data_IF_836844939655
#
_entry.id   IF_836844939655
#
_cell.length_a   1.000
_cell.length_b   1.000
_cell.length_c   1.000
_cell.angle_alpha   90.00
_cell.angle_beta   90.00
_cell.angle_gamma   90.00
#
_symmetry.space_group_name_H-M   'P 1'
#
loop_
_entity.id
_entity.type
_entity.pdbx_description
1 polymer ?
#
# COMPACT_ATOMS: atom_id res chain seq x y z
N UNK A 1 -24.04 8.96 -4.80
CA UNK A 1 -24.39 7.93 -3.56
C UNK A 1 -22.95 7.17 -3.25
N UNK A 2 -22.20 8.14 -1.96
CA UNK A 2 -21.15 8.31 -1.47
C UNK A 2 -21.66 6.59 -0.35
N UNK A 3 -20.38 5.59 -0.84
CA UNK A 3 -20.64 4.42 0.12
C UNK A 3 -19.89 5.00 1.57
N UNK A 4 -19.88 4.99 2.44
CA UNK A 4 -19.63 5.47 3.33
C UNK A 4 -18.43 4.71 4.13
N UNK A 5 -16.89 5.68 3.77
CA UNK A 5 -16.09 5.06 4.78
C UNK A 5 -16.15 5.51 6.20
N UNK A 6 -16.55 4.21 6.85
CA UNK A 6 -16.51 4.97 8.21
C UNK A 6 -15.01 5.81 8.67
N UNK A 7 -14.97 6.77 8.49
CA UNK A 7 -13.66 7.55 9.05
C UNK A 7 -14.30 7.20 10.78
N UNK A 8 -13.17 6.44 10.89
CA UNK A 8 -13.50 6.61 12.72
C UNK A 8 -12.71 7.61 13.57
N UNK A 9 -13.35 8.73 13.55
CA UNK A 9 -13.42 9.74 14.51
C UNK A 9 -13.31 9.12 16.07
N UNK A 10 -12.02 8.80 16.64
CA UNK A 10 -12.40 8.90 17.98
C UNK A 10 -12.08 6.92 18.51
N UNK A 11 -10.79 6.39 18.01
CA UNK A 11 -10.33 5.51 19.10
C UNK A 11 -10.26 6.99 20.45
N UNK A 12 -11.09 6.39 21.56
CA UNK A 12 -11.15 6.95 22.79
C UNK A 12 -10.10 5.52 23.05
N UNK A 13 -8.84 5.66 23.25
CA UNK A 13 -7.93 4.99 23.23
C UNK A 13 -8.00 4.94 25.01
N UNK A 14 -9.17 4.30 26.02
CA UNK A 14 -8.82 4.01 27.01
C UNK A 14 -7.98 2.59 27.51
N UNK A 15 -6.88 2.83 26.78
CA UNK A 15 -5.58 1.65 27.35
C UNK A 15 -4.50 2.18 27.21
N UNK A 16 -3.90 2.53 28.70
CA UNK A 16 -2.93 3.40 29.10
C UNK A 16 -1.47 2.79 28.40
N UNK A 17 -1.63 1.73 27.20
CA UNK A 17 -0.55 1.24 26.63
C UNK A 17 0.06 2.60 25.19
N UNK A 18 -0.40 3.62 24.77
CA UNK A 18 -0.40 4.85 24.64
C UNK A 18 0.96 5.94 24.73
N UNK A 19 0.37 6.34 26.33
CA UNK A 19 1.27 6.98 27.28
C UNK A 19 2.45 5.77 27.59
N UNK A 20 2.35 4.64 27.94
CA UNK A 20 3.75 4.45 27.65
C UNK A 20 4.83 4.02 26.51
N UNK A 21 3.95 4.42 25.54
CA UNK A 21 4.63 4.66 24.04
C UNK A 21 5.48 6.46 23.91
N UNK A 22 4.70 7.64 24.58
CA UNK A 22 5.28 8.38 24.59
C UNK A 22 6.46 8.68 25.03
N UNK A 23 7.27 8.33 25.78
CA UNK A 23 8.85 8.45 26.14
C UNK A 23 9.98 8.23 25.09
N UNK A 24 9.33 6.66 24.46
CA UNK A 24 9.76 6.40 23.21
C UNK A 24 9.81 7.73 21.45
N UNK A 25 8.34 7.68 21.63
CA UNK A 25 8.20 8.47 20.34
C UNK A 25 8.92 9.70 20.46
N UNK A 26 8.80 10.74 21.43
CA UNK A 26 10.03 11.72 21.80
C UNK A 26 10.94 11.43 21.49
N UNK A 27 11.56 10.57 21.79
CA UNK A 27 13.25 10.39 22.17
C UNK A 27 13.99 9.79 21.02
N UNK A 28 12.79 8.85 20.33
CA UNK A 28 12.97 8.50 18.98
C UNK A 28 12.83 10.17 17.90
N UNK A 29 12.11 10.53 18.08
CA UNK A 29 11.62 12.13 17.35
C UNK A 29 13.08 12.63 17.65
N UNK A 30 13.42 13.13 18.49
CA UNK A 30 14.77 13.88 18.69
C UNK A 30 15.94 13.30 18.26
N UNK A 31 16.03 12.26 17.75
CA UNK A 31 16.97 11.26 16.88
C UNK A 31 17.04 11.39 15.23
N UNK A 32 15.87 11.67 14.68
CA UNK A 32 15.17 11.49 13.50
C UNK A 32 14.91 13.35 12.99
N UNK A 33 15.76 14.28 12.88
CA UNK A 33 15.43 15.60 12.80
C UNK A 33 15.31 16.12 11.52
N UNK A 34 14.81 15.22 10.75
CA UNK A 34 14.49 15.56 9.13
C UNK A 34 13.05 16.11 8.81
N UNK A 35 12.70 16.13 10.07
CA UNK A 35 11.25 16.80 10.25
C UNK A 35 10.74 17.13 11.42
N UNK A 36 11.02 17.69 12.43
CA UNK A 36 10.35 18.31 13.37
C UNK A 36 9.20 19.50 12.49
N UNK A 37 8.41 18.82 12.21
CA UNK A 37 7.23 19.02 11.96
C UNK A 37 5.76 19.54 13.04
N UNK A 38 6.50 20.41 13.47
CA UNK A 38 5.28 20.87 15.32
C UNK A 38 4.93 21.83 15.12
N UNK A 39 5.08 22.81 13.76
CA UNK A 39 4.66 24.14 13.76
C UNK A 39 3.71 23.85 12.17
N UNK A 40 2.87 24.72 12.02
CA UNK A 40 2.03 24.64 10.59
C UNK A 40 2.49 24.82 9.48
N UNK A 41 3.62 25.51 9.89
CA UNK A 41 4.48 25.43 8.74
C UNK A 41 5.00 24.03 7.53
N UNK A 42 5.36 23.44 9.00
CA UNK A 42 6.47 22.37 8.69
C UNK A 42 5.10 21.06 7.97
N UNK A 43 3.64 21.75 8.56
CA UNK A 43 3.34 20.48 7.79
C UNK A 43 2.51 21.22 6.57
N UNK A 44 2.26 22.04 6.26
CA UNK A 44 1.82 22.02 4.81
C UNK A 44 3.47 22.01 3.85
N UNK A 45 4.96 22.35 4.15
CA UNK A 45 5.66 21.60 3.24
C UNK A 45 5.60 20.31 3.37
N UNK A 46 5.37 19.43 4.06
CA UNK A 46 5.54 17.97 4.39
C UNK A 46 4.10 17.83 3.42
N UNK A 47 3.03 18.11 3.57
CA UNK A 47 2.07 18.27 2.64
C UNK A 47 2.22 18.29 0.90
N UNK A 48 3.20 19.42 0.33
CA UNK A 48 3.37 19.55 -0.84
C UNK A 48 4.36 18.61 -1.23
N UNK A 49 5.22 18.11 -0.23
CA UNK A 49 6.52 17.25 -0.61
C UNK A 49 5.64 15.97 -1.04
N UNK A 50 4.63 15.58 -0.22
CA UNK A 50 3.70 14.14 -0.49
C UNK A 50 3.14 14.48 -1.64
N UNK A 51 2.86 15.89 -1.92
CA UNK A 51 1.50 15.63 -2.84
C UNK A 51 2.55 15.75 -4.19
N UNK A 52 3.78 15.88 -4.23
CA UNK A 52 4.99 15.98 -5.46
C UNK A 52 5.31 14.76 -5.82
N UNK A 53 5.11 13.74 -4.81
CA UNK A 53 6.32 12.30 -4.77
C UNK A 53 5.18 11.44 -5.24
N UNK A 54 3.77 11.87 -4.72
CA UNK A 54 2.85 10.29 -4.56
C UNK A 54 2.12 10.65 -6.08
N UNK A 55 1.27 11.54 -6.11
CA UNK A 55 0.28 12.20 -7.30
C UNK A 55 0.79 11.77 -8.47
N UNK A 56 2.11 11.69 -9.06
CA UNK A 56 2.68 11.20 -10.70
C UNK A 56 2.79 9.73 -10.57
N UNK A 57 2.51 8.94 -8.88
CA UNK A 57 2.44 7.85 -8.98
C UNK A 57 0.90 7.60 -9.08
N UNK A 58 0.36 8.40 -8.49
CA UNK A 58 -1.29 7.90 -8.59
C UNK A 58 -1.74 7.98 -10.48
N UNK A 59 -0.86 8.74 -11.05
CA UNK A 59 -1.57 9.02 -12.33
C UNK A 59 -1.25 7.80 -13.43
N UNK A 60 -0.03 6.52 -12.66
CA UNK A 60 -0.32 5.59 -13.29
C UNK A 60 -1.39 4.26 -13.69
N UNK A 61 -2.57 4.72 -12.83
CA UNK A 61 -3.94 4.10 -12.71
C UNK A 61 -4.81 4.45 -12.09
N UNK A 62 -4.72 5.86 -12.72
CA UNK A 62 -6.09 6.66 -12.38
C UNK A 62 -7.36 6.29 -13.86
N UNK A 63 -8.68 5.98 -12.55
CA UNK A 63 -9.41 5.53 -13.59
C UNK A 63 -9.61 4.34 -13.91
N UNK A 64 -8.93 3.56 -13.68
CA UNK A 64 -8.38 2.36 -14.17
C UNK A 64 -8.70 1.03 -13.19
N UNK A 65 -9.64 -0.05 -13.45
CA UNK A 65 -9.02 -0.63 -12.93
C UNK A 65 -8.09 -1.68 -12.34
N UNK A 66 -8.18 -1.64 -11.35
CA UNK A 66 -6.64 -1.97 -10.67
C UNK A 66 -6.26 -3.59 -10.22
N UNK A 67 -5.44 -4.23 -10.47
CA UNK A 67 -5.30 -5.77 -10.02
C UNK A 67 -4.09 -5.50 -9.30
N UNK A 68 -4.03 -5.64 -8.10
CA UNK A 68 -3.08 -5.95 -7.04
C UNK A 68 -2.70 -7.28 -7.14
N UNK A 69 -1.55 -7.77 -7.46
CA UNK A 69 -0.90 -9.12 -7.27
C UNK A 69 -0.16 -8.95 -6.03
N UNK A 70 0.19 -9.66 -4.93
CA UNK A 70 0.65 -9.37 -3.84
C UNK A 70 1.04 -10.32 -2.78
N UNK A 71 2.18 -11.08 -1.91
CA UNK A 71 2.04 -12.09 -1.15
C UNK A 71 1.56 -11.93 -0.20
N UNK A 72 1.01 -13.30 0.68
CA UNK A 72 0.31 -12.76 2.07
C UNK A 72 0.84 -11.70 2.90
N UNK A 73 -0.24 -11.33 3.67
CA UNK A 73 -0.10 -10.54 4.45
C UNK A 73 0.48 -8.85 4.26
N UNK A 74 0.80 -8.74 2.50
CA UNK A 74 1.66 -7.43 2.25
C UNK A 74 0.18 -6.28 2.23
N UNK A 75 -0.79 -6.33 2.02
CA UNK A 75 -1.80 -5.45 2.24
C UNK A 75 -1.49 -3.92 1.42
N UNK A 76 -0.99 -3.76 0.01
CA UNK A 76 -0.16 -2.87 -0.58
C UNK A 76 -1.09 -1.91 -0.97
N UNK A 77 -0.62 -0.13 -0.31
CA UNK A 77 -2.27 0.46 -0.69
C UNK A 77 -3.48 0.11 0.41
N UNK A 78 -3.23 -0.07 1.12
CA UNK A 78 -4.52 -0.75 2.05
C UNK A 78 -4.64 0.46 3.23
N UNK A 79 -4.00 1.08 3.66
CA UNK A 79 -3.52 2.09 5.06
C UNK A 79 -3.16 3.35 4.66
N UNK A 80 -3.33 3.68 3.57
CA UNK A 80 -3.15 4.57 2.52
C UNK A 80 -3.77 5.30 1.49
N UNK A 81 -3.80 5.81 0.95
CA UNK A 81 -4.56 6.99 0.19
C UNK A 81 -4.06 6.58 -1.65
N UNK A 82 -3.05 5.54 -1.67
CA UNK A 82 -2.43 5.42 -3.03
C UNK A 82 -3.34 5.17 -3.97
N UNK A 83 -4.34 3.95 -3.71
CA UNK A 83 -5.50 3.40 -4.48
C UNK A 83 -7.19 4.52 -4.38
N UNK A 84 -6.89 5.62 -4.02
CA UNK A 84 -8.63 6.38 -3.89
C UNK A 84 -8.95 6.83 -5.06
N UNK A 85 -8.23 7.08 -6.19
CA UNK A 85 -8.35 7.56 -7.75
C UNK A 85 -9.05 7.03 -8.77
N UNK A 86 -8.82 5.20 -8.33
CA UNK A 86 -9.05 4.11 -9.50
C UNK A 86 -10.62 3.70 -9.48
N UNK A 87 -10.84 3.18 -10.72
CA UNK A 87 -11.99 3.32 -10.70
C UNK A 87 -12.32 1.81 -9.84
N UNK A 88 -11.64 0.59 -9.70
CA UNK A 88 -11.99 -0.36 -9.10
C UNK A 88 -10.55 -0.83 -8.27
N UNK A 89 -10.43 -1.85 -7.17
CA UNK A 89 -9.34 -2.21 -6.85
C UNK A 89 -9.72 -3.71 -6.08
N UNK A 90 -8.68 -4.32 -7.09
CA UNK A 90 -9.09 -5.85 -6.92
C UNK A 90 -7.73 -6.63 -6.64
N UNK A 91 -7.79 -7.51 -5.87
CA UNK A 91 -6.15 -8.26 -4.82
C UNK A 91 -6.72 -9.70 -5.04
N UNK A 92 -5.38 -10.07 -5.61
CA UNK A 92 -4.54 -11.84 -5.88
C UNK A 92 -3.48 -11.47 -4.47
N UNK A 93 -4.03 -11.74 -3.10
CA UNK A 93 -3.80 -11.41 -2.02
C UNK A 93 -3.35 -12.64 -1.18
N UNK A 94 -3.58 -13.78 -1.57
CA UNK A 94 -3.51 -15.07 -0.77
C UNK A 94 -1.64 -15.79 -1.92
N UNK A 95 -1.14 -15.16 -2.32
CA UNK A 95 0.25 -15.74 -2.84
C UNK A 95 1.09 -16.10 -1.49
N UNK A 96 1.77 -16.77 -2.06
CA UNK A 96 3.18 -17.08 -0.99
C UNK A 96 3.99 -15.75 -0.88
N UNK A 97 4.26 -15.78 0.44
CA UNK A 97 5.09 -14.23 0.47
C UNK A 97 6.27 -14.98 0.40
N UNK A 98 7.13 -16.02 0.66
CA UNK A 98 8.62 -16.24 -0.14
C UNK A 98 8.47 -16.83 -1.09
N UNK A 99 9.42 -17.31 -1.86
CA UNK A 99 9.44 -18.00 -2.84
C UNK A 99 8.29 -18.32 -4.02
N UNK A 100 7.62 -17.00 -4.15
CA UNK A 100 6.60 -16.94 -5.42
C UNK A 100 6.53 -17.72 -6.81
N UNK A 101 8.14 -17.55 -7.22
CA UNK A 101 8.05 -17.89 -8.24
C UNK A 101 7.87 -19.52 -8.85
N UNK A 102 8.25 -20.36 -7.36
CA UNK A 102 7.26 -21.89 -7.75
C UNK A 102 6.09 -21.78 -8.15
N UNK A 103 5.31 -20.46 -7.49
CA UNK A 103 3.59 -20.50 -8.36
C UNK A 103 3.40 -19.80 -8.85
N UNK A 104 4.48 -18.97 -10.09
CA UNK A 104 4.31 -17.78 -11.05
C UNK A 104 3.23 -18.52 -12.42
N UNK A 105 3.12 -19.39 -12.51
CA UNK A 105 2.31 -19.82 -13.71
C UNK A 105 0.98 -20.11 -12.54
N UNK A 106 0.59 -20.34 -11.59
CA UNK A 106 -0.61 -20.72 -11.31
C UNK A 106 -1.17 -18.94 -10.67
N UNK A 107 -0.24 -18.14 -10.33
CA UNK A 107 -0.58 -16.54 -10.13
C UNK A 107 -0.33 -15.82 -11.40
N UNK A 108 0.03 -16.22 -12.54
CA UNK A 108 -0.36 -15.73 -14.20
C UNK A 108 -1.49 -16.14 -14.23
N UNK A 109 -2.05 -17.35 -13.76
CA UNK A 109 -3.66 -18.16 -14.46
C UNK A 109 -4.39 -17.11 -13.51
N UNK A 110 -4.61 -16.83 -12.28
CA UNK A 110 -5.54 -16.31 -11.65
C UNK A 110 -5.65 -14.79 -11.64
N UNK A 111 -4.61 -14.67 -11.98
CA UNK A 111 -4.72 -12.94 -12.28
C UNK A 111 -5.11 -12.44 -13.54
N UNK A 112 -5.30 -13.50 -15.08
CA UNK A 112 -5.68 -13.73 -16.25
C UNK A 112 -7.27 -14.24 -16.12
N UNK A 113 -7.37 -15.12 -15.07
CA UNK A 113 -8.72 -14.96 -14.73
C UNK A 113 -9.66 -14.13 -13.96
N UNK A 114 -9.18 -13.03 -13.53
CA UNK A 114 -9.85 -12.07 -12.49
C UNK A 114 -9.91 -10.81 -14.33
N UNK A 115 -9.27 -10.83 -14.82
CA UNK A 115 -8.87 -10.10 -15.82
C UNK A 115 -10.07 -10.06 -17.19
N UNK A 116 -10.52 -11.65 -17.22
CA UNK A 116 -11.53 -11.98 -18.47
C UNK A 116 -12.52 -11.18 -18.17
N UNK A 117 -12.81 -10.69 -16.97
CA UNK A 117 -14.26 -10.19 -17.09
C UNK A 117 -14.50 -8.70 -17.47
N UNK A 118 -13.23 -7.83 -17.81
CA UNK A 118 -13.52 -6.21 -18.10
C UNK A 118 -12.02 -6.32 -19.52
N UNK A 119 -12.48 -5.11 -19.84
CA UNK A 119 -12.14 -4.71 -21.09
C UNK A 119 -10.64 -4.84 -20.78
N UNK A 120 -9.60 -4.89 -21.54
CA UNK A 120 -8.23 -5.05 -21.36
C UNK A 120 -7.38 -3.31 -20.94
N UNK A 121 -7.78 -2.63 -22.11
CA UNK A 121 -7.81 -1.19 -22.15
C UNK A 121 -8.20 -0.38 -20.41
N UNK A 122 -9.00 -1.03 -19.71
CA UNK A 122 -9.34 -0.55 -18.51
C UNK A 122 -8.72 -0.95 -16.84
N UNK A 123 -7.70 -2.07 -17.80
CA UNK A 123 -7.20 -3.11 -16.58
C UNK A 123 -5.21 -2.23 -16.15
N UNK A 124 -4.96 -1.59 -15.05
CA UNK A 124 -3.69 -2.30 -15.25
C UNK A 124 -3.36 -3.22 -13.95
N UNK A 125 -2.38 -4.07 -13.76
CA UNK A 125 -1.45 -4.95 -13.06
C UNK A 125 -0.73 -3.94 -11.88
N UNK A 126 -0.82 -4.21 -10.90
CA UNK A 126 0.64 -3.91 -10.01
C UNK A 126 1.18 -4.81 -9.04
N UNK A 127 1.80 -5.16 -9.35
CA UNK A 127 2.67 -6.51 -8.53
C UNK A 127 3.58 -5.98 -7.55
N UNK A 128 3.53 -6.61 -6.69
CA UNK A 128 4.21 -6.49 -5.17
C UNK A 128 4.34 -7.60 -5.12
N UNK A 129 5.49 -8.42 -5.25
CA UNK A 129 5.95 -9.70 -5.00
C UNK A 129 6.94 -9.85 -4.96
N UNK A 130 7.79 -9.16 -4.46
CA UNK A 130 9.55 -9.41 -4.76
C UNK A 130 10.03 -9.83 -6.00
N UNK A 131 11.03 -10.62 -5.74
CA UNK A 131 11.81 -10.79 -7.29
C UNK A 131 11.04 -11.34 -7.98
N UNK A 132 9.76 -12.30 -7.60
CA UNK A 132 8.89 -12.62 -8.92
C UNK A 132 7.72 -11.42 -9.82
N UNK A 133 8.14 -10.43 -8.81
CA UNK A 133 7.00 -9.52 -9.68
C UNK A 133 7.74 -9.38 -11.05
N UNK A 134 9.19 -9.39 -10.80
CA UNK A 134 9.55 -8.96 -12.57
C UNK A 134 9.28 -10.00 -13.33
N UNK A 135 9.34 -10.95 -13.34
CA UNK A 135 9.05 -12.00 -14.43
C UNK A 135 7.58 -11.98 -14.71
N UNK A 136 6.57 -11.78 -13.43
CA UNK A 136 5.21 -11.90 -13.61
C UNK A 136 4.71 -10.62 -14.35
N UNK A 137 5.66 -9.17 -14.37
CA UNK A 137 5.17 -8.43 -15.17
C UNK A 137 5.37 -8.31 -16.56
N UNK A 138 6.18 -9.18 -17.05
CA UNK A 138 6.56 -9.99 -18.01
C UNK A 138 5.51 -10.46 -18.67
N UNK A 139 5.30 -11.46 -18.16
CA UNK A 139 4.37 -12.09 -19.10
C UNK A 139 2.96 -11.29 -18.57
N UNK A 140 2.49 -10.47 -18.17
CA UNK A 140 1.30 -9.65 -18.18
C UNK A 140 1.19 -8.82 -19.32
N UNK A 141 2.74 -8.49 -19.57
CA UNK A 141 2.32 -7.41 -20.73
C UNK A 141 2.56 -8.08 -21.68
N UNK A 142 3.22 -9.49 -22.02
CA UNK A 142 3.28 -10.46 -23.52
C UNK A 142 1.84 -10.53 -23.72
N UNK A 143 0.58 -10.97 -22.55
CA UNK A 143 -0.21 -11.16 -22.69
C UNK A 143 -1.55 -9.93 -23.35
N UNK A 144 -0.81 -8.44 -23.38
CA UNK A 144 -1.25 -7.18 -23.71
C UNK A 144 -1.56 -6.38 -22.18
N UNK A 145 -1.31 -6.65 -21.43
CA UNK A 145 -1.63 -5.87 -20.39
C UNK A 145 -0.34 -4.68 -19.35
N UNK A 146 -1.31 -3.67 -18.91
CA UNK A 146 -0.33 -3.09 -18.82
C UNK A 146 -0.09 -3.54 -17.18
N UNK A 147 1.65 -3.85 -16.62
CA UNK A 147 1.64 -3.97 -15.45
C UNK A 147 3.03 -3.41 -15.02
N UNK A 148 2.94 -3.38 -13.53
CA UNK A 148 3.86 -2.24 -12.75
C UNK A 148 4.10 -3.03 -11.80
N UNK A 149 5.70 -3.49 -11.19
CA UNK A 149 6.35 -3.60 -10.34
C UNK A 149 6.76 -2.34 -9.35
N UNK A 150 5.80 -2.11 -9.03
CA UNK A 150 6.56 -0.80 -7.81
C UNK A 150 6.86 -1.39 -6.16
N UNK A 151 7.09 -2.76 -6.34
CA UNK A 151 7.88 -3.53 -5.14
C UNK A 151 7.57 -2.63 -3.74
N UNK A 152 7.96 -1.99 -2.83
CA UNK A 152 7.91 -1.45 -1.66
C UNK A 152 7.37 0.04 -1.72
N UNK A 153 7.01 0.56 -2.49
CA UNK A 153 6.24 1.99 -2.57
C UNK A 153 5.07 2.22 -1.38
N UNK A 154 4.32 1.16 -1.26
CA UNK A 154 3.28 1.22 -0.35
C UNK A 154 3.37 1.21 0.95
N UNK A 155 4.81 0.87 1.23
CA UNK A 155 5.27 0.67 2.61
C UNK A 155 5.85 2.24 2.80
N UNK A 156 6.63 2.55 2.24
CA UNK A 156 7.68 4.02 1.62
C UNK A 156 6.48 5.25 1.99
N UNK A 157 5.80 4.94 1.04
CA UNK A 157 4.22 5.94 1.62
C UNK A 157 3.89 5.94 2.60
N UNK A 158 3.70 4.72 3.48
CA UNK A 158 3.30 4.64 5.06
C UNK A 158 4.12 5.30 5.61
N UNK A 159 5.65 5.06 5.75
CA UNK A 159 6.65 6.01 6.13
C UNK A 159 7.14 7.24 5.91
N UNK A 160 6.63 7.67 4.98
CA UNK A 160 6.54 8.96 4.72
C UNK A 160 5.25 10.14 5.77
N UNK A 161 4.05 9.19 5.47
CA UNK A 161 2.57 9.80 6.09
C UNK A 161 2.95 9.81 7.62
N UNK A 162 3.46 8.93 8.16
CA UNK A 162 3.75 8.43 10.18
C UNK A 162 4.73 9.46 10.08
N UNK A 163 6.10 9.48 9.12
CA UNK A 163 7.11 10.29 9.29
C UNK A 163 8.08 8.87 10.50
N UNK A 164 7.81 8.02 9.99
CA UNK A 164 8.72 6.66 11.09
C UNK A 164 9.36 5.89 10.11
N UNK A 165 10.83 5.41 10.34
CA UNK A 165 11.35 4.37 9.99
C UNK A 165 10.63 2.97 9.60
N UNK A 166 11.00 2.00 8.77
CA UNK A 166 10.35 1.15 7.89
C UNK A 166 10.11 0.27 8.76
N UNK A 167 10.94 0.01 9.68
CA UNK A 167 10.94 -0.92 10.87
C UNK A 167 9.88 -1.18 11.77
N UNK A 168 9.55 0.19 12.36
CA UNK A 168 8.41 0.37 13.26
C UNK A 168 7.05 0.00 12.43
N UNK A 169 7.46 1.01 11.29
CA UNK A 169 5.63 0.50 9.92
C UNK A 169 5.53 -0.79 10.20
N UNK A 170 6.47 -1.28 10.18
CA UNK A 170 6.07 -2.82 9.64
C UNK A 170 5.41 -3.86 10.79
N UNK A 171 6.16 -2.68 12.26
CA UNK A 171 5.62 -3.59 13.50
C UNK A 171 4.35 -2.70 14.04
N UNK A 172 3.76 -1.78 13.24
CA UNK A 172 2.40 -1.00 13.46
C UNK A 172 1.62 -1.33 12.82
N UNK A 173 2.20 -1.61 11.71
CA UNK A 173 1.11 -2.19 10.65
C UNK A 173 1.14 -3.89 11.58
N UNK A 174 0.59 -4.05 12.48
CA UNK A 174 0.12 -5.00 12.50
C UNK A 174 -0.60 -5.97 11.76
N UNK A 175 -0.54 -6.30 10.87
CA UNK A 175 -0.87 -7.35 9.91
C UNK A 175 -1.72 -7.90 10.58
N UNK A 176 -1.94 -8.45 11.82
CA UNK A 176 -2.41 -9.45 12.65
C UNK A 176 -3.33 -8.58 13.64
N UNK A 177 -3.62 -7.93 13.86
CA UNK A 177 -4.65 -6.77 14.67
C UNK A 177 -6.05 -6.12 13.90
N UNK A 178 -5.91 -6.51 12.66
CA UNK A 178 -7.13 -6.53 11.88
C UNK A 178 -7.88 -7.42 10.96
N UNK A 179 -7.55 -9.38 11.87
CA UNK A 179 -8.07 -10.55 11.47
C UNK A 179 -9.14 -10.57 11.89
N UNK A 180 -9.81 -9.08 12.83
CA UNK A 180 -11.38 -9.39 13.69
C UNK A 180 -12.28 -8.82 12.79
N UNK A 181 -12.50 -9.02 11.95
CA UNK A 181 -13.79 -9.47 10.95
C UNK A 181 -13.72 -10.01 10.05
N UNK A 182 -13.94 -11.20 10.18
CA UNK A 182 -14.89 -12.63 9.27
C UNK A 182 -15.71 -12.82 9.48
#
# INVERSE_FOLDING_TARGET
MLKKLLIYEGVDIKDNKLDNLKPYLTEQADKNPRFCIENSFGIELFNQYKQILINPIKELWKNKIVIVIEGFNSYFGVYNDLFDNVKSCLRLNKNPSYDAFKNIDKILSNALNIAKNYNKDEICFVVSLGASAKILCIYLIEYGYTAYDIGNCSISYDCIIHAKNRCLIDRLNTKQNYILFQ
#
